data_IF_791081539798
#
_entry.id   IF_791081539798
#
_cell.length_a   1.000
_cell.length_b   1.000
_cell.length_c   1.000
_cell.angle_alpha   90.00
_cell.angle_beta   90.00
_cell.angle_gamma   90.00
#
_symmetry.space_group_name_H-M   'P 1'
#
loop_
_entity.id
_entity.type
_entity.pdbx_description
1 polymer ?
#
# COMPACT_ATOMS: atom_id res chain seq x y z
N UNK A 1 11.47 -9.06 41.02
CA UNK A 1 11.24 -7.92 40.88
C UNK A 1 10.66 -7.78 39.62
N UNK A 2 9.79 -8.52 39.02
CA UNK A 2 9.81 -8.31 37.39
C UNK A 2 9.17 -7.25 37.06
N UNK A 3 10.21 -6.05 36.54
CA UNK A 3 9.61 -4.52 36.09
C UNK A 3 8.49 -4.90 34.79
N UNK A 4 7.19 -5.39 35.41
CA UNK A 4 6.59 -5.59 33.85
C UNK A 4 6.49 -4.04 32.95
N UNK A 5 7.27 -4.07 31.97
CA UNK A 5 7.45 -2.93 30.95
C UNK A 5 6.25 -2.58 30.84
N UNK A 6 5.50 -1.09 30.92
CA UNK A 6 4.39 -0.41 30.72
C UNK A 6 4.22 -0.51 29.01
N UNK A 7 3.36 -1.62 28.81
CA UNK A 7 2.86 -1.37 27.52
C UNK A 7 2.01 -0.67 27.37
N UNK A 8 2.45 0.65 26.11
CA UNK A 8 1.39 1.74 25.74
C UNK A 8 0.17 1.34 25.67
N UNK A 9 -0.39 2.15 26.22
CA UNK A 9 -2.10 1.78 26.12
C UNK A 9 -2.24 2.14 24.88
N UNK A 10 -3.38 1.21 24.15
CA UNK A 10 -3.78 1.52 22.90
C UNK A 10 -4.99 2.36 22.82
N UNK A 11 -4.84 3.56 21.73
CA UNK A 11 -6.17 4.58 21.70
C UNK A 11 -7.42 3.59 20.96
N UNK A 12 -8.48 3.67 22.08
CA UNK A 12 -9.82 3.44 22.65
C UNK A 12 -10.56 3.16 20.42
N UNK A 13 -10.18 4.60 19.49
CA UNK A 13 -10.50 4.14 18.37
C UNK A 13 -10.07 3.35 17.56
N UNK A 14 -8.56 3.14 17.36
CA UNK A 14 -7.75 2.98 16.54
C UNK A 14 -8.28 1.19 16.24
N UNK A 15 -8.74 0.24 16.86
CA UNK A 15 -9.23 -0.97 16.80
C UNK A 15 -10.75 -1.36 15.78
N UNK A 16 -11.31 0.10 15.96
CA UNK A 16 -12.43 -0.02 15.30
C UNK A 16 -12.35 0.91 14.18
N UNK A 17 -11.40 1.70 13.72
CA UNK A 17 -10.75 2.39 12.34
C UNK A 17 -9.98 1.24 11.59
N UNK A 18 -9.18 0.28 12.32
CA UNK A 18 -8.42 -1.08 11.29
C UNK A 18 -9.75 -1.73 11.37
N UNK A 19 -10.25 -2.49 11.56
CA UNK A 19 -11.68 -2.75 11.56
C UNK A 19 -12.37 -3.11 10.36
N UNK A 20 -12.68 -1.25 10.65
CA UNK A 20 -13.11 -0.99 9.40
C UNK A 20 -12.67 -0.96 7.95
N UNK A 21 -11.33 -0.50 8.25
CA UNK A 21 -10.74 -0.69 6.81
C UNK A 21 -10.53 -2.15 6.37
N UNK A 22 -10.41 -3.09 7.18
CA UNK A 22 -10.34 -4.78 7.05
C UNK A 22 -11.23 -4.88 6.19
N UNK A 23 -12.38 -4.48 6.74
CA UNK A 23 -14.14 -4.84 6.13
C UNK A 23 -14.02 -4.18 4.86
N UNK A 24 -13.46 -2.87 4.40
CA UNK A 24 -13.60 -2.34 3.62
C UNK A 24 -13.14 -2.72 2.33
N UNK A 25 -11.63 -2.97 2.68
CA UNK A 25 -10.77 -3.70 1.64
C UNK A 25 -11.21 -4.56 1.42
N UNK A 26 -11.59 -6.23 2.60
CA UNK A 26 -12.35 -7.08 1.39
C UNK A 26 -13.24 -7.27 0.94
N UNK A 27 -13.90 -5.93 1.37
CA UNK A 27 -15.45 -5.30 0.42
C UNK A 27 -14.84 -4.93 -1.47
N UNK A 28 -14.13 -4.32 -1.43
CA UNK A 28 -13.04 -3.75 -2.46
C UNK A 28 -12.60 -5.05 -3.07
N UNK A 29 -11.77 -6.15 -3.17
CA UNK A 29 -11.30 -7.58 -3.69
C UNK A 29 -12.53 -7.90 -3.73
N UNK A 30 -13.75 -8.55 -2.87
CA UNK A 30 -14.63 -9.05 -3.66
C UNK A 30 -15.76 -8.50 -4.02
N UNK A 31 -15.68 -7.40 -4.60
CA UNK A 31 -16.86 -6.36 -5.62
C UNK A 31 -16.00 -6.71 -6.88
N UNK A 32 -14.67 -6.31 -6.54
CA UNK A 32 -13.73 -6.87 -7.72
C UNK A 32 -13.77 -8.37 -8.27
N UNK A 33 -13.70 -9.00 -7.60
CA UNK A 33 -14.04 -10.26 -7.79
C UNK A 33 -15.33 -10.43 -8.59
N UNK A 34 -16.10 -10.04 -8.06
CA UNK A 34 -17.61 -10.47 -8.47
C UNK A 34 -17.87 -9.58 -9.69
N UNK A 35 -17.16 -8.60 -9.94
CA UNK A 35 -17.30 -7.66 -11.30
C UNK A 35 -16.83 -8.79 -12.13
N UNK A 36 -15.49 -8.93 -12.46
CA UNK A 36 -14.80 -10.26 -13.05
C UNK A 36 -15.48 -11.53 -13.18
N UNK A 37 -16.29 -12.07 -11.99
CA UNK A 37 -16.91 -13.21 -12.44
C UNK A 37 -18.00 -13.20 -13.38
N UNK A 38 -19.19 -11.68 -12.79
CA UNK A 38 -20.45 -12.16 -13.35
C UNK A 38 -20.15 -11.20 -14.46
N UNK A 39 -19.32 -10.19 -14.90
CA UNK A 39 -20.06 -9.36 -15.91
C UNK A 39 -18.21 -9.57 -17.35
N UNK A 40 -17.54 -10.06 -16.67
CA UNK A 40 -16.50 -10.14 -17.62
C UNK A 40 -15.95 -11.37 -17.71
N UNK A 41 -16.85 -12.87 -17.25
CA UNK A 41 -16.31 -13.89 -17.43
C UNK A 41 -15.47 -14.49 -16.89
N UNK A 42 -14.85 -14.29 -16.05
CA UNK A 42 -14.16 -14.88 -14.88
C UNK A 42 -12.59 -14.45 -15.66
N UNK A 43 -11.74 -15.30 -14.62
CA UNK A 43 -10.32 -15.10 -14.84
C UNK A 43 -9.24 -16.17 -15.29
N UNK A 44 -8.84 -16.16 -16.44
CA UNK A 44 -8.14 -17.24 -16.90
C UNK A 44 -6.68 -16.60 -17.19
N UNK A 45 -5.60 -17.47 -17.21
CA UNK A 45 -4.43 -17.31 -17.79
C UNK A 45 -4.19 -17.38 -19.21
N UNK A 46 -4.56 -18.67 -20.00
CA UNK A 46 -4.35 -18.78 -20.91
C UNK A 46 -5.99 -18.36 -21.90
N UNK A 47 -6.39 -17.57 -21.94
CA UNK A 47 -7.53 -17.19 -23.16
C UNK A 47 -7.18 -15.48 -23.30
N UNK A 48 -8.73 -14.75 -23.90
CA UNK A 48 -9.08 -13.64 -23.76
C UNK A 48 -9.38 -13.37 -22.36
N UNK A 49 -9.49 -14.04 -21.17
CA UNK A 49 -9.60 -13.57 -19.75
C UNK A 49 -8.60 -13.15 -19.35
N UNK A 50 -7.05 -12.97 -19.93
CA UNK A 50 -5.87 -12.83 -19.63
C UNK A 50 -6.11 -11.18 -18.60
N UNK A 51 -6.83 -10.49 -19.23
CA UNK A 51 -6.65 -9.23 -19.17
C UNK A 51 -7.21 -8.84 -17.72
N UNK A 52 -8.30 -9.66 -17.28
CA UNK A 52 -9.04 -9.87 -16.11
C UNK A 52 -8.18 -9.94 -14.63
N UNK A 53 -7.15 -10.31 -15.16
CA UNK A 53 -5.80 -10.81 -14.08
C UNK A 53 -5.42 -9.32 -13.46
N UNK A 54 -5.31 -8.11 -14.53
CA UNK A 54 -4.62 -7.32 -14.71
C UNK A 54 -5.72 -6.32 -13.28
N UNK A 55 -6.57 -6.17 -13.31
CA UNK A 55 -7.37 -5.61 -12.37
C UNK A 55 -7.59 -6.08 -11.09
N UNK A 56 -7.69 -7.67 -10.99
CA UNK A 56 -7.79 -8.23 -9.58
C UNK A 56 -6.12 -7.67 -8.63
N UNK A 57 -5.46 -8.24 -9.43
CA UNK A 57 -3.85 -8.16 -9.11
C UNK A 57 -3.62 -6.99 -8.77
N UNK A 58 -3.89 -5.91 -9.33
CA UNK A 58 -3.48 -4.25 -8.88
C UNK A 58 -4.25 -3.96 -7.98
N UNK A 59 -5.81 -4.33 -7.67
CA UNK A 59 -6.57 -3.73 -6.00
C UNK A 59 -5.47 -4.95 -5.28
N UNK A 60 -5.52 -6.38 -5.64
CA UNK A 60 -5.04 -6.92 -4.28
C UNK A 60 -3.55 -6.60 -3.54
N UNK A 61 -2.87 -6.32 -5.10
CA UNK A 61 -1.37 -5.59 -4.56
C UNK A 61 -1.28 -4.14 -4.06
N UNK A 62 -1.72 -3.59 -4.85
CA UNK A 62 -1.07 -1.88 -4.50
C UNK A 62 -2.11 -1.52 -3.97
N UNK A 63 -3.54 -2.14 -3.78
CA UNK A 63 -4.45 -1.08 -2.84
C UNK A 63 -4.46 -1.63 -1.89
N UNK A 64 -5.03 -3.27 -1.73
CA UNK A 64 -5.32 -4.08 -0.51
C UNK A 64 -3.88 -4.07 0.64
N UNK A 65 -2.89 -4.76 0.08
CA UNK A 65 -1.73 -5.51 0.77
C UNK A 65 -0.95 -4.07 1.21
N UNK A 66 -0.86 -2.95 0.19
CA UNK A 66 -0.07 -1.84 0.50
C UNK A 66 -0.55 -1.43 1.41
N UNK A 67 -2.17 -0.98 1.55
CA UNK A 67 -2.53 -0.27 2.08
C UNK A 67 -2.26 -0.85 3.78
N UNK A 68 -2.88 -2.21 4.08
CA UNK A 68 -2.01 -3.05 4.89
C UNK A 68 -0.36 -2.59 5.96
N UNK A 69 0.32 -2.73 4.50
CA UNK A 69 1.73 -2.21 5.07
C UNK A 69 2.01 -1.45 5.41
N UNK A 70 1.19 -0.12 5.06
CA UNK A 70 1.14 1.18 5.73
C UNK A 70 0.84 0.75 7.45
N UNK A 71 -0.33 0.22 7.48
CA UNK A 71 -0.89 0.58 9.02
C UNK A 71 -0.18 -0.42 9.47
N UNK A 72 0.85 -1.54 9.09
CA UNK A 72 1.20 -2.47 10.04
C UNK A 72 1.80 -2.26 11.40
N UNK A 73 2.45 -0.20 11.30
CA UNK A 73 3.03 0.06 12.62
C UNK A 73 2.10 0.47 14.01
N UNK A 74 0.81 0.58 12.99
CA UNK A 74 -0.49 1.16 13.90
C UNK A 74 -1.07 -0.03 14.37
N UNK A 75 -1.26 -1.20 13.64
CA UNK A 75 -1.93 -2.70 14.38
C UNK A 75 -1.09 -2.87 14.93
N UNK A 76 0.19 -3.50 14.77
CA UNK A 76 1.42 -4.11 15.84
C UNK A 76 1.65 -2.97 16.38
N UNK A 77 1.20 -2.17 16.79
CA UNK A 77 2.15 -0.81 17.54
C UNK A 77 3.03 -1.01 19.10
N UNK A 78 2.44 -2.61 19.33
CA UNK A 78 3.18 -2.36 20.69
C UNK A 78 3.90 -3.61 21.05
N UNK A 79 4.58 -4.41 19.36
CA UNK A 79 5.07 -5.27 18.74
C UNK A 79 6.74 -5.09 18.54
N UNK A 80 7.49 -5.96 18.78
CA UNK A 80 9.27 -5.36 18.40
C UNK A 80 9.13 -5.21 17.28
N UNK A 81 10.19 -3.61 17.02
CA UNK A 81 10.27 -3.17 15.76
C UNK A 81 10.63 -4.17 14.69
N UNK A 82 11.63 -4.85 15.11
CA UNK A 82 12.61 -5.48 14.00
C UNK A 82 10.75 -6.77 13.63
N UNK A 83 10.34 -7.39 14.05
CA UNK A 83 9.22 -8.01 13.79
C UNK A 83 8.60 -7.16 12.88
N UNK A 84 7.87 -5.71 13.48
CA UNK A 84 7.00 -4.69 12.83
C UNK A 84 7.75 -4.12 11.26
N UNK A 85 8.80 -4.06 11.20
CA UNK A 85 10.19 -4.06 10.02
C UNK A 85 9.48 -4.77 9.10
N UNK A 86 10.25 -6.42 9.67
CA UNK A 86 10.03 -7.23 8.28
C UNK A 86 8.82 -7.58 7.91
N UNK A 87 7.80 -7.92 8.88
CA UNK A 87 5.93 -7.69 8.31
C UNK A 87 5.81 -6.57 7.86
N UNK A 88 5.97 -5.34 7.71
CA UNK A 88 6.11 -4.11 6.85
C UNK A 88 6.89 -4.53 5.53
N UNK A 89 7.92 -5.27 5.40
CA UNK A 89 9.13 -5.53 4.24
C UNK A 89 8.10 -6.54 3.44
N UNK A 90 7.81 -7.51 3.64
CA UNK A 90 7.29 -8.64 3.44
C UNK A 90 5.97 -8.28 2.74
N UNK A 91 5.02 -7.71 3.44
CA UNK A 91 3.48 -7.24 2.48
C UNK A 91 4.00 -6.33 1.86
N UNK A 92 4.85 -5.67 1.70
CA UNK A 92 5.00 -4.98 0.59
C UNK A 92 5.85 -5.88 -0.78
N UNK A 93 7.08 -6.93 -0.38
CA UNK A 93 7.20 -7.94 -1.54
C UNK A 93 5.96 -8.42 -2.45
N UNK A 94 5.20 -9.05 -1.20
CA UNK A 94 4.03 -9.90 -1.28
C UNK A 94 2.81 -9.15 -2.51
N UNK A 95 3.08 -7.65 -2.10
CA UNK A 95 1.91 -6.63 -3.18
C UNK A 95 2.96 -6.66 -4.63
N UNK A 96 4.24 -6.35 -4.09
CA UNK A 96 4.77 -5.92 -5.43
C UNK A 96 5.11 -7.55 -6.41
N UNK A 97 5.20 -8.57 -5.81
CA UNK A 97 5.21 -10.07 -6.78
C UNK A 97 3.65 -10.12 -7.59
N UNK A 98 2.22 -9.62 -6.69
CA UNK A 98 0.92 -9.92 -7.36
C UNK A 98 1.02 -8.84 -8.25
N UNK A 99 1.11 -7.80 -8.05
CA UNK A 99 0.70 -6.70 -9.26
C UNK A 99 2.08 -6.78 -10.34
N UNK A 100 3.11 -7.71 -10.11
CA UNK A 100 4.06 -7.84 -10.96
C UNK A 100 2.83 -9.09 -12.13
N UNK A 101 2.60 -9.99 -11.53
CA UNK A 101 2.11 -10.51 -12.72
C UNK A 101 0.45 -9.92 -13.09
N UNK A 102 -0.09 -9.19 -12.39
CA UNK A 102 -1.14 -8.10 -12.83
C UNK A 102 -0.50 -7.34 -14.25
N UNK A 103 1.05 -7.00 -13.85
CA UNK A 103 1.29 -6.53 -15.07
C UNK A 103 1.78 -7.38 -16.62
N UNK A 104 2.48 -8.17 -16.49
CA UNK A 104 2.63 -9.40 -17.16
C UNK A 104 1.39 -9.64 -17.86
N UNK A 105 0.48 -9.85 -17.32
CA UNK A 105 -0.77 -10.31 -17.73
C UNK A 105 -1.05 -8.99 -19.15
N UNK A 106 -1.55 -8.19 -18.49
CA UNK A 106 -1.84 -7.18 -19.77
C UNK A 106 -1.01 -7.01 -20.85
N UNK A 107 0.30 -6.90 -20.22
CA UNK A 107 1.18 -6.64 -21.68
C UNK A 107 1.22 -8.34 -22.52
N UNK A 108 1.25 -9.02 -22.21
CA UNK A 108 1.16 -10.23 -23.11
C UNK A 108 -0.33 -10.22 -23.67
N UNK A 109 -1.81 -10.41 -22.71
CA UNK A 109 -2.71 -9.86 -23.06
C UNK A 109 -2.72 -8.64 -24.75
N UNK A 110 -1.99 -7.09 -24.45
CA UNK A 110 -2.03 -6.54 -25.42
C UNK A 110 -1.34 -6.95 -26.63
N UNK A 111 -0.06 -8.14 -26.48
CA UNK A 111 0.84 -8.41 -27.60
C UNK A 111 -0.01 -9.22 -28.12
N UNK A 112 -0.98 -10.18 -27.49
CA UNK A 112 -2.10 -11.62 -28.26
C UNK A 112 -2.77 -10.52 -29.36
N UNK A 113 -3.35 -9.56 -28.58
CA UNK A 113 -4.46 -9.13 -29.31
C UNK A 113 -3.95 -7.53 -30.27
N UNK A 114 -2.93 -7.29 -30.72
CA UNK A 114 -1.99 -6.47 -31.33
C UNK A 114 -2.41 -5.40 -31.08
N UNK A 115 -2.51 -4.70 -29.63
CA UNK A 115 -2.92 -3.71 -29.02
C UNK A 115 -1.73 -2.67 -29.00
N UNK A 116 -1.68 -1.53 -29.20
CA UNK A 116 -0.20 -0.63 -28.78
C UNK A 116 -0.30 -0.41 -27.07
N UNK A 117 0.70 -0.78 -26.29
CA UNK A 117 1.50 -0.39 -25.21
C UNK A 117 1.67 0.82 -25.07
N UNK A 118 1.01 1.34 -23.04
CA UNK A 118 1.58 2.72 -22.88
C UNK A 118 1.02 3.67 -23.52
N UNK A 119 -0.23 3.65 -24.47
CA UNK A 119 -0.67 5.15 -24.74
C UNK A 119 -1.83 5.66 -24.08
N UNK A 120 -2.24 4.83 -22.73
CA UNK A 120 -3.35 5.67 -22.31
C UNK A 120 -2.70 6.37 -20.97
N UNK A 121 -3.12 7.51 -20.76
CA UNK A 121 -2.21 8.42 -19.10
C UNK A 121 -2.88 7.07 -17.84
N UNK A 122 -3.89 6.12 -17.47
CA UNK A 122 -3.64 4.66 -16.73
C UNK A 122 -2.65 4.36 -16.69
N UNK A 123 -2.07 4.05 -17.78
CA UNK A 123 -0.93 3.04 -18.51
C UNK A 123 0.61 3.89 -18.13
N UNK A 124 0.66 5.36 -18.37
CA UNK A 124 1.42 6.19 -17.86
C UNK A 124 1.92 6.50 -16.44
N UNK A 125 0.22 6.49 -15.58
CA UNK A 125 0.70 7.02 -14.05
C UNK A 125 0.74 5.44 -13.51
N UNK A 126 0.28 4.23 -14.31
CA UNK A 126 0.81 3.03 -13.49
C UNK A 126 1.87 2.27 -13.51
N UNK A 127 2.64 2.56 -15.02
CA UNK A 127 4.17 2.52 -14.85
C UNK A 127 5.24 3.37 -13.87
N UNK A 128 5.03 4.44 -13.71
CA UNK A 128 5.22 5.44 -12.75
C UNK A 128 5.22 5.12 -11.54
N UNK A 129 3.79 4.43 -11.16
CA UNK A 129 3.08 4.01 -9.56
C UNK A 129 4.13 2.62 -9.65
N UNK A 130 4.41 2.27 -10.05
CA UNK A 130 5.31 1.03 -10.50
C UNK A 130 6.91 0.97 -10.00
N UNK A 131 7.27 1.74 -10.80
CA UNK A 131 8.53 2.36 -10.79
C UNK A 131 8.61 3.02 -9.47
N UNK A 132 7.82 3.63 -8.77
CA UNK A 132 8.20 4.59 -7.44
C UNK A 132 8.19 3.58 -6.42
N UNK A 133 7.35 2.87 -6.46
CA UNK A 133 7.26 1.69 -5.79
C UNK A 133 8.26 0.85 -5.35
N UNK A 134 8.91 0.72 -6.51
CA UNK A 134 10.11 -0.31 -6.50
C UNK A 134 10.88 0.38 -5.76
N UNK A 135 11.54 1.56 -6.10
CA UNK A 135 12.23 2.60 -5.71
C UNK A 135 12.60 3.02 -4.14
N UNK A 136 11.07 2.77 -4.18
CA UNK A 136 10.64 2.88 -3.04
C UNK A 136 10.93 1.91 -1.71
N UNK A 137 10.54 0.85 -2.22
CA UNK A 137 10.85 -0.38 -1.52
C UNK A 137 12.33 -0.67 -1.66
N UNK A 138 13.48 -0.40 -2.30
CA UNK A 138 14.74 -0.50 -2.56
C UNK A 138 15.52 0.20 -1.60
N UNK A 139 15.40 1.78 -1.63
CA UNK A 139 15.42 2.42 -0.72
C UNK A 139 15.33 2.18 0.64
N UNK A 140 13.75 1.99 0.97
CA UNK A 140 13.82 1.60 2.28
C UNK A 140 14.44 0.36 3.10
N UNK A 141 14.41 -0.59 2.09
CA UNK A 141 15.12 -1.83 3.10
C UNK A 141 16.42 -1.37 3.07
N UNK A 142 17.42 -0.43 2.47
CA UNK A 142 18.40 -0.09 1.79
C UNK A 142 19.00 0.75 3.55
N UNK A 143 18.09 1.53 3.68
CA UNK A 143 18.15 2.31 5.12
C UNK A 143 17.69 1.95 6.54
N UNK A 144 16.57 0.71 6.41
CA UNK A 144 15.72 0.83 7.30
C UNK A 144 15.85 -0.80 7.64
N UNK A 145 15.82 -1.58 7.14
CA UNK A 145 16.59 -3.52 7.34
C UNK A 145 17.90 -4.02 7.09
N UNK A 146 18.65 -3.14 5.72
CA UNK A 146 19.98 -3.48 5.96
C UNK A 146 20.94 -3.03 6.34
N UNK A 147 21.60 -3.71 7.29
CA UNK A 147 22.78 -3.08 8.58
C UNK A 147 23.70 -2.19 7.63
N UNK A 148 23.90 -0.77 7.19
CA UNK A 148 24.38 -0.30 6.67
C UNK A 148 24.35 1.72 6.93
N UNK A 149 23.34 2.08 6.38
CA UNK A 149 23.15 3.46 7.14
C UNK A 149 23.24 3.93 8.57
N UNK A 150 23.93 4.84 8.48
CA UNK A 150 23.84 5.51 10.13
C UNK A 150 22.61 6.50 10.48
N UNK A 151 22.61 6.13 12.16
CA UNK A 151 21.21 6.58 12.55
C UNK A 151 21.17 8.25 11.95
N UNK A 152 21.80 9.11 11.73
CA UNK A 152 21.80 10.51 11.04
C UNK A 152 20.86 10.45 9.78
N UNK A 153 21.66 9.38 8.68
CA UNK A 153 20.70 8.83 7.28
C UNK A 153 19.63 8.92 7.77
N UNK A 154 19.49 7.21 8.84
CA UNK A 154 18.00 6.83 9.01
C UNK A 154 17.19 7.98 9.23
N UNK A 155 17.50 8.79 10.46
CA UNK A 155 16.40 9.95 10.76
C UNK A 155 16.17 10.46 9.92
N UNK A 156 17.06 11.42 8.82
CA UNK A 156 17.02 12.45 8.09
C UNK A 156 15.79 12.01 6.91
N UNK A 157 15.80 10.88 6.33
CA UNK A 157 15.33 10.26 5.13
C UNK A 157 13.72 9.45 5.60
N UNK A 158 13.77 9.58 6.91
CA UNK A 158 12.21 8.77 7.45
C UNK A 158 11.17 9.81 7.10
N UNK A 159 11.36 11.05 7.19
CA UNK A 159 9.88 11.82 6.82
C UNK A 159 9.49 11.81 4.92
N UNK A 160 10.72 11.63 3.83
CA UNK A 160 10.37 11.24 2.75
C UNK A 160 10.02 9.78 2.20
N UNK A 161 10.37 8.92 3.10
CA UNK A 161 9.89 7.69 3.34
C UNK A 161 8.07 7.52 3.38
N UNK A 162 8.25 8.25 4.79
CA UNK A 162 6.69 8.33 5.23
C UNK A 162 5.64 9.14 3.98
N UNK A 163 5.91 10.01 3.64
CA UNK A 163 5.57 11.35 2.09
C UNK A 163 5.31 9.99 1.34
N UNK A 164 6.21 9.51 0.39
CA UNK A 164 6.38 8.86 -0.67
C UNK A 164 5.57 7.41 -0.62
N UNK A 165 5.77 7.02 0.71
CA UNK A 165 4.85 5.49 0.69
C UNK A 165 3.38 5.70 0.88
N UNK A 166 3.18 6.88 1.33
CA UNK A 166 1.42 7.62 1.49
C UNK A 166 0.83 8.18 -0.28
N UNK A 167 1.92 8.60 -0.71
CA UNK A 167 1.64 9.48 -2.09
C UNK A 167 1.74 8.64 -2.87
N UNK A 168 2.65 7.33 -3.06
CA UNK A 168 2.10 6.07 -3.84
C UNK A 168 0.96 5.39 -3.89
N UNK A 169 0.30 5.09 -2.40
CA UNK A 169 -0.44 4.63 -2.18
C UNK A 169 -1.69 5.09 -2.84
N UNK A 170 -1.72 6.78 -2.64
CA UNK A 170 -2.94 7.82 -3.24
C UNK A 170 -2.98 7.67 -4.87
N UNK A 171 -1.66 7.37 -5.19
CA UNK A 171 -1.74 7.75 -6.84
C UNK A 171 -1.68 5.94 -7.18
N UNK A 172 -2.13 5.44 -6.03
CA UNK A 172 -2.14 3.67 -6.95
C UNK A 172 -4.07 3.95 -7.25
N UNK A 173 -4.47 4.05 -5.84
CA UNK A 173 -5.64 4.29 -5.97
C UNK A 173 -6.37 5.23 -7.33
N UNK A 174 -5.80 6.29 -7.39
CA UNK A 174 -6.03 7.11 -8.38
C UNK A 174 -6.12 6.53 -9.77
N UNK A 175 -4.96 5.98 -9.88
CA UNK A 175 -4.24 4.85 -11.09
C UNK A 175 -5.55 4.08 -11.56
N UNK A 176 -5.88 3.28 -10.53
CA UNK A 176 -7.32 2.20 -10.66
C UNK A 176 -8.30 3.02 -10.96
N UNK A 177 -8.67 4.31 -10.62
CA UNK A 177 -9.79 4.69 -10.68
C UNK A 177 -10.01 5.12 -12.01
N UNK A 178 -8.57 5.31 -12.70
CA UNK A 178 -8.11 5.80 -14.23
C UNK A 178 -8.79 4.63 -15.06
N UNK A 179 -8.29 3.25 -15.00
CA UNK A 179 -7.85 2.18 -14.90
C UNK A 179 -9.43 1.46 -15.39
N UNK A 180 -10.09 1.56 -14.29
CA UNK A 180 -11.32 1.14 -14.49
C UNK A 180 -12.47 2.05 -15.15
N UNK A 181 -12.31 3.36 -14.69
CA UNK A 181 -13.28 3.95 -16.02
C UNK A 181 -12.61 3.61 -17.70
N UNK A 182 -11.03 3.34 -17.81
CA UNK A 182 -10.78 3.25 -19.30
C UNK A 182 -11.76 1.97 -19.73
N UNK A 183 -11.39 0.89 -18.70
CA UNK A 183 -12.13 -0.11 -18.93
C UNK A 183 -14.05 -0.55 -19.62
N UNK A 184 -14.64 0.45 -18.49
CA UNK A 184 -15.81 0.81 -18.69
C UNK A 184 -16.00 1.29 -19.96
N UNK A 185 -15.24 2.20 -20.14
CA UNK A 185 -15.33 3.20 -21.50
C UNK A 185 -15.25 2.01 -22.92
N UNK A 186 -14.32 1.39 -22.72
CA UNK A 186 -13.95 0.35 -23.78
C UNK A 186 -14.74 -0.80 -24.33
N UNK A 187 -15.34 -1.56 -23.11
CA UNK A 187 -16.07 -2.48 -23.06
C UNK A 187 -17.77 -1.85 -23.05
N UNK A 188 -18.56 -0.81 -22.26
CA UNK A 188 -19.61 -0.61 -22.57
C UNK A 188 -20.20 0.44 -23.75
N UNK A 189 -19.30 1.53 -24.08
CA UNK A 189 -18.89 2.03 -24.69
C UNK A 189 -20.34 3.55 -24.16
N UNK A 190 -21.30 3.18 -25.46
CA UNK A 190 -22.57 4.28 -25.32
C UNK A 190 -23.60 3.54 -24.46
N UNK A 191 -23.35 2.30 -23.91
CA UNK A 191 -24.38 1.74 -23.02
C UNK A 191 -23.75 2.47 -21.61
N UNK A 192 -23.04 2.56 -21.42
CA UNK A 192 -22.11 3.21 -20.03
C UNK A 192 -23.45 4.23 -19.62
N UNK A 193 -23.58 5.39 -19.95
CA UNK A 193 -24.73 6.59 -19.76
C UNK A 193 -25.75 5.86 -19.89
N UNK A 194 -26.24 4.86 -19.90
CA UNK A 194 -27.83 3.99 -19.80
C UNK A 194 -27.64 3.61 -18.44
N UNK A 195 -27.17 3.43 -17.40
CA UNK A 195 -26.73 3.03 -16.15
C UNK A 195 -27.07 0.91 -16.45
N UNK A 196 -26.25 0.35 -17.38
CA UNK A 196 -26.50 -0.88 -17.20
C UNK A 196 -25.55 -1.36 -15.73
N UNK A 197 -26.24 -2.45 -15.14
CA UNK A 197 -25.75 -2.93 -13.81
C UNK A 197 -24.66 -3.41 -13.49
N UNK A 198 -23.65 -3.43 -14.85
CA UNK A 198 -21.98 -3.54 -14.87
C UNK A 198 -21.63 -2.55 -14.22
N UNK A 199 -21.82 -1.19 -15.11
CA UNK A 199 -21.48 -0.04 -15.03
C UNK A 199 -21.78 0.74 -13.63
N UNK A 200 -23.38 0.38 -13.02
CA UNK A 200 -23.20 0.64 -11.62
C UNK A 200 -22.58 0.46 -10.63
N UNK A 201 -22.28 -1.11 -10.80
CA UNK A 201 -21.27 -1.53 -10.24
C UNK A 201 -20.03 -1.36 -9.97
N UNK A 202 -19.29 -1.28 -11.31
CA UNK A 202 -18.08 -0.37 -11.41
C UNK A 202 -17.85 0.40 -10.64
N UNK A 203 -19.31 1.53 -10.94
CA UNK A 203 -19.10 3.03 -10.30
C UNK A 203 -18.63 2.81 -8.43
N UNK A 204 -20.06 1.77 -7.99
CA UNK A 204 -19.22 1.69 -6.62
C UNK A 204 -18.12 1.30 -6.24
N UNK A 205 -17.65 0.00 -7.05
CA UNK A 205 -16.13 0.12 -7.32
C UNK A 205 -15.44 1.12 -6.53
N UNK A 206 -15.44 2.01 -8.16
CA UNK A 206 -14.94 3.05 -7.86
C UNK A 206 -14.66 3.74 -6.38
N UNK A 207 -16.08 4.31 -5.97
CA UNK A 207 -16.35 4.67 -4.84
C UNK A 207 -15.81 3.99 -3.62
N UNK A 208 -16.13 2.77 -3.50
CA UNK A 208 -15.37 1.73 -2.83
C UNK A 208 -13.60 1.71 -2.30
N UNK A 209 -13.03 1.80 -3.44
CA UNK A 209 -11.57 2.28 -3.75
C UNK A 209 -11.45 3.63 -3.24
N UNK A 210 -11.47 4.34 -3.51
CA UNK A 210 -11.42 6.17 -2.76
C UNK A 210 -11.92 6.42 -1.50
N UNK A 211 -13.02 5.35 -1.08
CA UNK A 211 -13.30 5.59 0.63
C UNK A 211 -12.33 4.81 1.40
N UNK A 212 -11.38 3.56 0.48
CA UNK A 212 -10.94 2.43 1.56
C UNK A 212 -9.39 3.76 1.56
N UNK A 213 -9.06 4.34 0.14
CA UNK A 213 -8.53 4.98 0.23
C UNK A 213 -7.95 6.43 1.35
N UNK A 214 -8.98 6.85 1.24
CA UNK A 214 -9.24 8.19 2.64
C UNK A 214 -9.25 7.33 3.70
N UNK A 215 -10.03 6.43 4.11
CA UNK A 215 -9.96 5.62 5.55
C UNK A 215 -8.28 5.07 5.89
N UNK A 216 -7.62 4.70 4.73
CA UNK A 216 -6.36 4.45 4.92
C UNK A 216 -4.93 5.76 5.43
N UNK A 217 -5.27 6.86 4.73
CA UNK A 217 -4.49 7.85 5.03
C UNK A 217 -4.87 8.15 5.91
N UNK A 218 -6.24 8.40 6.44
CA UNK A 218 -6.79 8.93 7.60
C UNK A 218 -6.37 7.90 9.15
N UNK A 219 -5.95 6.90 8.99
CA UNK A 219 -4.92 6.09 10.07
C UNK A 219 -4.03 6.46 10.01
N UNK A 220 -3.18 6.92 9.06
CA UNK A 220 -2.01 7.08 8.69
C UNK A 220 -1.41 8.55 9.23
N UNK A 221 -2.64 9.78 9.21
CA UNK A 221 -2.42 10.66 10.03
C UNK A 221 -2.35 10.82 11.18
N UNK A 222 -2.82 10.04 11.78
CA UNK A 222 -3.30 9.97 13.64
C UNK A 222 -1.82 10.26 14.61
N UNK A 223 -2.08 11.36 14.85
CA UNK A 223 -0.55 11.28 15.37
C UNK A 223 -0.29 10.49 17.16
N UNK A 224 -1.52 10.19 17.11
CA UNK A 224 -1.85 9.32 18.73
C UNK A 224 -1.42 7.84 18.32
N UNK A 225 -1.67 7.31 17.14
CA UNK A 225 -1.99 5.85 16.54
C UNK A 225 -0.39 5.44 16.60
N UNK A 226 0.42 5.99 15.70
CA UNK A 226 1.98 6.00 16.49
C UNK A 226 2.53 5.09 17.23
N UNK A 227 3.53 3.74 16.58
CA UNK A 227 4.08 3.25 17.36
C UNK A 227 4.50 4.11 18.21
N UNK A 228 4.93 3.64 19.84
CA UNK A 228 5.38 4.58 20.41
C UNK A 228 7.13 3.91 21.07
N UNK A 229 8.02 4.32 21.10
CA UNK A 229 9.28 4.38 21.64
C UNK A 229 9.08 3.47 22.58
N UNK A 230 9.83 1.81 22.41
CA UNK A 230 9.52 0.75 23.53
C UNK A 230 10.60 1.07 24.55
N UNK A 231 10.77 0.77 25.76
CA UNK A 231 11.70 1.08 27.13
C UNK A 231 13.09 0.82 26.89
N UNK A 232 13.01 -0.51 26.00
CA UNK A 232 14.64 -0.84 25.90
C UNK A 232 15.05 0.24 24.42
N UNK A 233 14.06 0.56 23.67
CA UNK A 233 14.99 1.25 22.93
C UNK A 233 15.02 3.22 23.31
N UNK A 234 14.21 3.64 24.17
CA UNK A 234 14.55 4.60 24.89
C UNK A 234 15.77 4.74 25.97
N UNK A 235 15.98 3.46 26.31
CA UNK A 235 17.24 3.25 27.30
C UNK A 235 18.38 3.22 26.37
N UNK A 236 18.09 2.65 25.21
CA UNK A 236 19.38 2.78 24.09
C UNK A 236 19.96 3.95 23.55
N UNK A 237 18.90 4.74 23.41
CA UNK A 237 18.40 6.68 23.04
C UNK A 237 19.16 7.50 23.84
N UNK A 238 18.84 7.51 25.81
CA UNK A 238 19.58 7.77 26.12
C UNK A 238 20.80 7.99 26.57
N UNK A 239 21.85 6.06 26.37
CA UNK A 239 22.82 5.88 27.27
C UNK A 239 23.49 6.29 25.91
N UNK A 240 23.13 6.39 24.33
CA UNK A 240 24.23 6.93 23.54
C UNK A 240 24.13 8.87 23.46
N UNK A 241 22.71 9.05 24.04
CA UNK A 241 23.16 10.60 24.35
C UNK A 241 24.14 10.91 25.27
N UNK A 242 24.48 10.14 26.32
CA UNK A 242 24.95 10.07 27.59
C UNK A 242 26.45 10.06 27.26
N UNK A 243 27.07 9.11 26.09
CA UNK A 243 28.25 8.76 25.52
C UNK A 243 28.35 10.08 24.36
N UNK A 244 27.78 10.52 23.86
CA UNK A 244 27.98 11.35 22.76
C UNK A 244 28.39 13.02 24.06
N UNK A 245 27.32 12.97 24.35
CA UNK A 245 27.64 14.54 25.33
C UNK A 245 28.58 14.63 26.32
N UNK A 246 29.03 13.09 26.87
CA UNK A 246 30.40 13.27 27.56
C UNK A 246 31.74 13.33 26.80
N UNK A 247 31.62 12.70 25.82
CA UNK A 247 32.70 12.66 24.79
C UNK A 247 32.96 14.37 24.62
N UNK A 248 31.61 15.41 24.63
CA UNK A 248 31.95 16.65 24.07
C UNK A 248 33.14 17.09 25.02
N UNK A 249 34.17 17.88 24.78
CA UNK A 249 35.34 18.72 25.10
C UNK A 249 34.36 19.68 25.16
N UNK A 250 34.08 19.77 27.19
CA UNK A 250 33.70 21.63 27.73
C UNK A 250 34.75 22.97 27.04
N UNK A 251 34.11 22.95 25.75
CA UNK A 251 35.06 24.50 25.60
C UNK A 251 35.00 25.58 26.55
N UNK A 252 35.75 25.88 27.35
CA UNK A 252 36.49 26.85 27.95
C UNK A 252 37.22 27.81 27.11
#
# INVERSE_FOLDING_TARGET
MESGACVAATPRALPYYVAFSQLLGLTVVAVTGAWLGLYRGGIAWESALKFNVHPLCMVIGLIFLQGDALLVYRVFRNEPKRTTKVLHGLLHVFAFIIALVGLVAVFDYHRTKGYADLYSLHSWCGILVFILYVAQWLVGFSFFLFPGASFSLRSRYRPQHVFFGAFIFLFSVGTALLGLKEALLFQLGTKYSTFVPEGVLANMLGLLLACFGLVVLYILTQAEWKRPPQAEEQALSMDFKTLTEADSPSSQ
#
